data_IF_012121278291
#
_entry.id   IF_012121278291
#
_cell.length_a   1.000
_cell.length_b   1.000
_cell.length_c   1.000
_cell.angle_alpha   90.00
_cell.angle_beta   90.00
_cell.angle_gamma   90.00
#
_symmetry.space_group_name_H-M   'P 1'
#
loop_
_entity.id
_entity.type
_entity.pdbx_description
1 polymer ?
#
# COMPACT_ATOMS: atom_id res chain seq x y z
N UNK A 1 -8.94 14.80 15.31
CA UNK A 1 -9.04 13.79 15.03
C UNK A 1 -8.43 12.74 13.82
N UNK A 2 -7.76 12.57 14.07
CA UNK A 2 -7.25 11.84 13.24
C UNK A 2 -7.33 10.98 12.51
N UNK A 3 -8.31 10.39 12.52
CA UNK A 3 -8.52 9.89 12.91
C UNK A 3 -9.17 9.03 11.89
N UNK A 4 -9.71 9.56 10.70
CA UNK A 4 -10.15 8.58 9.66
C UNK A 4 -9.54 8.76 8.89
N UNK A 5 -8.22 9.35 8.62
CA UNK A 5 -6.92 8.66 7.49
C UNK A 5 -6.29 8.12 8.71
N UNK A 6 -5.90 7.94 9.45
CA UNK A 6 -5.10 6.83 10.31
C UNK A 6 -6.22 5.40 10.26
N UNK A 7 -7.63 5.83 10.31
CA UNK A 7 -8.10 4.08 10.57
C UNK A 7 -8.53 3.66 9.23
N UNK A 8 -8.30 4.76 8.21
CA UNK A 8 -8.33 4.41 6.56
C UNK A 8 -6.54 3.50 6.35
N UNK A 9 -5.86 4.04 6.71
CA UNK A 9 -4.80 3.79 6.36
C UNK A 9 -4.68 2.44 7.18
N UNK A 10 -4.80 2.19 8.26
CA UNK A 10 -4.85 0.62 8.64
C UNK A 10 -5.57 -0.13 8.30
N UNK A 11 -6.55 0.05 7.92
CA UNK A 11 -7.54 -0.92 7.21
C UNK A 11 -7.19 -1.19 5.68
N UNK A 12 -6.42 -0.62 5.42
CA UNK A 12 -5.90 -0.34 4.00
C UNK A 12 -4.83 -1.24 4.13
N UNK A 13 -3.87 -1.18 4.77
CA UNK A 13 -2.64 -2.09 5.54
C UNK A 13 -3.28 -3.51 5.47
N UNK A 14 -4.09 -3.02 6.21
CA UNK A 14 -4.32 -4.99 7.02
C UNK A 14 -5.25 -5.61 5.64
N UNK A 15 -5.97 -5.06 4.62
CA UNK A 15 -6.52 -5.44 3.87
C UNK A 15 -5.27 -6.19 2.19
N UNK A 16 -4.58 -4.91 2.25
CA UNK A 16 -3.36 -5.19 1.37
C UNK A 16 -2.36 -6.31 1.76
N UNK A 17 -2.48 -6.26 2.83
CA UNK A 17 -1.13 -7.76 3.41
C UNK A 17 -2.06 -8.74 3.14
N UNK A 18 -3.59 -8.46 3.74
CA UNK A 18 -4.23 -10.08 3.35
C UNK A 18 -4.39 -10.83 1.24
N UNK A 19 -4.61 -9.35 0.91
CA UNK A 19 -4.44 -9.64 -0.10
C UNK A 19 -2.92 -10.48 -0.86
N UNK A 20 -1.85 -9.90 -0.69
CA UNK A 20 -0.87 -9.92 -1.18
C UNK A 20 -0.98 -11.35 -0.14
N UNK A 21 -0.67 -11.73 1.46
CA UNK A 21 -0.68 -13.30 1.34
C UNK A 21 -1.44 -14.33 0.42
N UNK A 22 -2.43 -14.19 0.01
CA UNK A 22 -3.50 -14.95 -0.85
C UNK A 22 -2.69 -14.89 -2.47
N UNK A 23 -2.74 -13.65 -2.94
CA UNK A 23 -2.39 -13.88 -4.31
C UNK A 23 -1.09 -13.68 -4.80
N UNK A 24 0.08 -13.18 -3.40
CA UNK A 24 1.30 -13.31 -4.06
C UNK A 24 1.99 -14.52 -4.27
N UNK A 25 3.08 -13.95 -5.15
CA UNK A 25 3.98 -15.08 -5.41
C UNK A 25 4.80 -15.72 -4.51
N UNK A 26 4.72 -16.66 -4.41
CA UNK A 26 5.58 -17.83 -3.59
C UNK A 26 7.01 -17.72 -3.64
N UNK A 27 7.19 -17.03 -4.76
CA UNK A 27 8.74 -16.81 -4.76
C UNK A 27 9.57 -16.12 -3.64
N UNK A 28 8.26 -14.79 -3.23
CA UNK A 28 9.05 -14.00 -2.57
C UNK A 28 7.73 -13.34 -1.88
N UNK A 29 8.24 -13.19 -0.51
CA UNK A 29 7.69 -12.51 0.81
C UNK A 29 7.34 -10.64 0.65
N UNK A 30 6.21 -10.19 0.23
CA UNK A 30 5.82 -9.10 0.18
C UNK A 30 5.69 -8.56 1.74
N UNK A 31 5.48 -7.36 2.02
CA UNK A 31 5.01 -7.32 3.34
C UNK A 31 5.16 -5.78 3.01
N UNK A 32 3.27 -5.15 3.55
CA UNK A 32 3.26 -3.86 3.48
C UNK A 32 3.46 -3.38 4.60
N UNK A 33 4.68 -2.90 4.31
CA UNK A 33 5.36 -1.97 5.72
C UNK A 33 4.78 -0.49 6.30
N UNK A 34 3.58 0.18 5.31
CA UNK A 34 3.72 1.33 5.90
C UNK A 34 2.30 1.52 4.90
N UNK A 35 0.78 2.95 5.13
CA UNK A 35 0.23 3.12 3.99
C UNK A 35 -0.19 4.75 5.21
N UNK A 36 0.89 5.45 3.51
CA UNK A 36 0.41 7.11 4.16
C UNK A 36 -1.24 7.42 2.80
N UNK A 37 -1.69 8.18 3.60
CA UNK A 37 -2.75 9.16 2.59
C UNK A 37 -2.23 10.36 2.84
N UNK A 38 -2.54 11.08 1.41
CA UNK A 38 -2.25 12.40 1.36
C UNK A 38 -3.43 13.40 2.56
N UNK A 39 -2.95 14.23 2.23
CA UNK A 39 -3.56 15.25 3.51
C UNK A 39 -5.21 14.88 3.58
N UNK A 40 -5.60 15.04 1.87
CA UNK A 40 -7.10 15.30 1.68
C UNK A 40 -7.41 13.67 1.75
N UNK A 41 -6.36 12.79 1.96
CA UNK A 41 -7.29 11.36 1.94
C UNK A 41 -7.71 10.68 0.40
N UNK A 42 -7.31 11.05 -0.15
CA UNK A 42 -7.85 10.88 -1.94
C UNK A 42 -6.38 10.31 -2.53
N UNK A 43 -5.08 9.98 -1.83
CA UNK A 43 -4.43 9.16 -2.39
C UNK A 43 -3.87 8.45 -1.39
N UNK A 44 -3.45 7.28 -1.31
CA UNK A 44 -2.74 6.43 -0.81
C UNK A 44 -1.64 5.77 -1.02
N UNK A 45 -0.36 5.77 -0.38
CA UNK A 45 0.75 5.01 -1.23
C UNK A 45 1.41 4.19 0.10
N UNK A 46 1.45 3.14 -0.32
CA UNK A 46 1.62 1.67 0.13
C UNK A 46 3.09 1.33 -0.30
N UNK A 47 3.75 1.25 1.14
CA UNK A 47 5.16 0.95 1.24
C UNK A 47 5.36 -0.73 1.27
N UNK A 48 6.22 -1.14 0.89
CA UNK A 48 6.36 -2.48 1.15
C UNK A 48 8.28 -2.91 1.19
N UNK A 49 8.13 -3.79 1.15
CA UNK A 49 9.79 -4.27 1.23
C UNK A 49 9.20 -5.78 0.89
N UNK A 50 10.19 -6.32 0.20
CA UNK A 50 9.93 -7.72 -0.66
C UNK A 50 11.37 -8.65 -0.63
N UNK A 51 10.81 -9.84 0.15
CA UNK A 51 12.33 -10.70 0.83
C UNK A 51 12.34 -12.04 -0.38
N UNK A 52 13.21 -12.55 -1.26
CA UNK A 52 14.75 -11.52 -1.27
C UNK A 52 14.50 -10.71 -2.53
N UNK A 53 15.31 -9.68 -1.53
CA UNK A 53 15.57 -7.92 -2.50
C UNK A 53 15.93 -8.42 -3.59
N UNK A 54 16.69 -9.41 -4.39
CA UNK A 54 16.09 -9.59 -5.95
C UNK A 54 15.07 -9.70 -6.81
N UNK A 55 13.81 -10.13 -5.82
CA UNK A 55 12.86 -10.18 -6.00
C UNK A 55 11.63 -9.61 -6.51
N UNK A 56 12.75 -7.65 -5.89
CA UNK A 56 11.54 -6.46 -5.69
C UNK A 56 11.39 -6.48 -6.96
N UNK A 57 11.68 -6.36 -7.98
CA UNK A 57 11.43 -6.17 -9.24
C UNK A 57 9.97 -6.57 -9.93
N UNK A 58 9.98 -7.92 -9.81
CA UNK A 58 9.59 -8.88 -10.25
C UNK A 58 7.73 -8.34 -9.20
N UNK A 59 8.36 -8.48 -7.98
CA UNK A 59 7.12 -8.00 -6.98
C UNK A 59 6.08 -6.67 -7.37
N UNK A 60 7.09 -6.08 -7.46
CA UNK A 60 6.80 -4.45 -7.88
C UNK A 60 5.71 -4.70 -9.19
N UNK A 61 6.14 -5.58 -10.31
CA UNK A 61 5.20 -5.73 -11.37
C UNK A 61 4.33 -6.09 -11.16
N UNK A 62 4.26 -7.40 -10.53
CA UNK A 62 3.04 -8.21 -10.19
C UNK A 62 1.99 -7.53 -9.73
N UNK A 63 2.74 -6.41 -8.62
CA UNK A 63 1.88 -5.91 -7.55
C UNK A 63 0.47 -4.58 -8.39
N UNK A 64 1.61 -3.53 -9.42
CA UNK A 64 0.91 -3.14 -10.44
C UNK A 64 0.11 -3.28 -11.42
N UNK A 65 0.21 -4.77 -11.94
CA UNK A 65 -0.35 -5.63 -12.40
C UNK A 65 -1.72 -6.06 -12.04
N UNK A 66 -2.11 -5.86 -10.60
CA UNK A 66 -3.14 -6.32 -9.89
C UNK A 66 -3.51 -5.34 -9.18
N UNK A 67 -3.09 -4.32 -9.47
CA UNK A 67 -3.85 -2.72 -8.42
C UNK A 67 -5.36 -2.92 -8.73
N UNK A 68 -6.13 -2.79 -9.90
CA UNK A 68 -7.31 -2.75 -9.88
C UNK A 68 -7.84 -4.14 -9.03
N UNK A 69 -7.75 -5.18 -8.77
CA UNK A 69 -8.23 -6.27 -8.29
C UNK A 69 -7.63 -6.06 -6.26
N UNK A 70 -6.58 -5.56 -6.27
CA UNK A 70 -6.56 -5.02 -5.08
C UNK A 70 -7.43 -3.94 -4.91
N UNK A 71 -7.96 -2.89 -5.65
CA UNK A 71 -8.73 -1.48 -5.20
C UNK A 71 -10.42 -2.31 -4.97
N UNK A 72 -10.47 -3.17 -6.17
CA UNK A 72 -11.65 -3.97 -5.55
C UNK A 72 -12.17 -4.49 -4.54
N UNK A 73 -11.01 -5.20 -4.06
CA UNK A 73 -11.12 -5.77 -2.35
C UNK A 73 -11.10 -4.70 -1.60
N UNK A 74 -10.30 -4.12 -1.59
CA UNK A 74 -10.18 -3.02 -0.69
C UNK A 74 -11.48 -2.15 -0.75
N UNK A 75 -12.25 -2.53 -1.64
CA UNK A 75 -13.97 -1.30 -1.85
C UNK A 75 -14.58 -2.72 -1.18
N UNK A 76 -14.22 -3.53 -1.36
CA UNK A 76 -15.01 -4.90 -0.65
C UNK A 76 -15.72 -4.97 0.70
N UNK A 77 -14.04 -4.61 1.13
CA UNK A 77 -13.74 -4.89 2.71
C UNK A 77 -13.63 -3.64 3.22
N UNK A 78 -13.80 -2.72 3.30
CA UNK A 78 -13.21 -1.46 4.08
C UNK A 78 -14.69 -0.76 3.41
N UNK A 79 -14.94 -0.05 4.99
CA UNK A 79 -16.29 1.16 4.96
C UNK A 79 -15.70 2.22 4.80
N UNK A 80 -15.68 2.56 3.30
CA UNK A 80 -15.15 3.93 2.99
C UNK A 80 -16.32 4.52 1.75
N UNK A 81 -16.40 5.98 2.21
CA UNK A 81 -17.27 6.77 0.92
C UNK A 81 -16.52 6.55 -0.25
N UNK A 82 -15.30 6.66 -0.84
CA UNK A 82 -13.90 6.15 -1.40
C UNK A 82 -13.22 5.26 -1.38
N UNK A 83 -12.05 4.75 -2.41
CA UNK A 83 -11.14 4.08 -1.61
C UNK A 83 -9.98 4.73 -2.43
N UNK A 84 -8.77 5.65 -1.95
CA UNK A 84 -7.92 6.39 -2.70
C UNK A 84 -7.20 6.17 -3.67
N UNK A 85 -6.47 6.68 -4.82
CA UNK A 85 -6.16 6.26 -5.73
C UNK A 85 -5.01 5.77 -5.02
N UNK A 86 -4.55 4.50 -5.46
CA UNK A 86 -3.18 3.73 -5.04
C UNK A 86 -1.97 3.92 -5.61
N UNK A 87 -0.78 3.78 -4.65
CA UNK A 87 0.61 3.94 -5.52
C UNK A 87 1.51 2.80 -4.62
N UNK A 88 2.26 2.25 -5.23
CA UNK A 88 3.18 1.21 -4.58
C UNK A 88 4.67 1.45 -4.37
N UNK A 89 5.15 1.74 -3.54
CA UNK A 89 6.42 2.26 -3.51
C UNK A 89 7.22 1.18 -2.46
N UNK A 90 8.56 0.38 -3.26
CA UNK A 90 9.42 0.01 -2.19
C UNK A 90 10.16 1.01 -0.73
N UNK A 91 10.11 0.19 0.27
CA UNK A 91 10.46 0.70 1.23
C UNK A 91 11.97 0.56 1.35
N UNK A 92 13.11 1.72 1.36
CA UNK A 92 14.20 1.67 1.18
C UNK A 92 14.41 2.82 2.47
N UNK A 93 14.12 2.81 3.62
CA UNK A 93 14.48 3.58 4.45
C UNK A 93 14.16 4.90 4.32
N UNK A 94 15.84 5.34 4.39
CA UNK A 94 15.50 6.98 3.55
C UNK A 94 14.96 7.73 2.55
N UNK A 95 15.01 7.18 1.42
CA UNK A 95 14.09 7.13 0.82
C UNK A 95 12.22 7.53 0.47
N UNK A 96 12.39 6.37 1.61
CA UNK A 96 10.98 6.89 1.54
C UNK A 96 10.37 7.50 2.70
N UNK A 97 10.78 7.76 3.82
CA UNK A 97 11.12 8.93 4.97
C UNK A 97 10.35 10.22 4.04
N UNK A 98 11.20 10.47 3.04
CA UNK A 98 11.66 12.06 2.10
C UNK A 98 10.11 11.36 0.66
N UNK A 99 9.48 10.51 0.58
CA UNK A 99 8.24 10.28 0.66
C UNK A 99 6.77 10.68 0.84
N UNK A 100 7.17 9.96 2.43
CA UNK A 100 6.14 10.05 3.06
C UNK A 100 5.63 11.84 3.64
N UNK A 101 7.08 12.39 4.06
CA UNK A 101 6.91 14.00 4.37
C UNK A 101 6.47 14.55 3.12
N UNK A 102 6.80 14.10 1.63
CA UNK A 102 6.26 14.96 0.66
C UNK A 102 4.48 14.85 0.90
N UNK A 103 3.89 13.37 0.69
CA UNK A 103 2.56 12.87 1.04
C UNK A 103 1.85 13.85 1.99
N UNK A 104 2.58 13.52 3.48
CA UNK A 104 2.01 14.79 3.98
C UNK A 104 1.85 16.39 4.01
N UNK A 105 2.28 16.64 2.79
CA UNK A 105 2.34 18.12 2.73
C UNK A 105 1.23 18.37 1.58
N UNK A 106 0.67 17.07 1.22
CA UNK A 106 -0.31 17.72 -0.61
C UNK A 106 -1.24 17.38 0.61
#
# INVERSE_FOLDING_TARGET
>A
MRDHNEKLATAITREASSFFGREGNRTALITVTRTVLTKRGNGATLFISVFPIDKEKAALDFINRNLGELRSVLKEKIRARAIPTLQIIADHGEQAREEINKLLEE
#
